data_IF_749824032238
#
_entry.id   IF_749824032238
#
_cell.length_a   1.000
_cell.length_b   1.000
_cell.length_c   1.000
_cell.angle_alpha   90.00
_cell.angle_beta   90.00
_cell.angle_gamma   90.00
#
_symmetry.space_group_name_H-M   'P 1'
#
loop_
_entity.id
_entity.type
_entity.pdbx_description
1 polymer ?
#
# COMPACT_ATOMS: atom_id res chain seq x y z
N UNK A 1 -18.58 44.78 60.27
CA UNK A 1 -17.89 43.37 61.45
C UNK A 1 -17.04 42.81 60.53
N UNK A 2 -16.05 43.05 61.57
CA UNK A 2 -14.80 42.17 61.20
C UNK A 2 -13.92 42.08 59.85
N UNK A 3 -13.39 42.53 59.05
CA UNK A 3 -12.14 42.71 59.33
C UNK A 3 -10.75 41.84 58.73
N UNK A 4 -9.91 42.26 58.06
CA UNK A 4 -9.54 41.19 57.02
C UNK A 4 -8.04 41.10 57.26
N UNK A 5 -6.78 40.13 56.46
CA UNK A 5 -5.69 40.68 56.08
C UNK A 5 -4.43 40.31 56.69
N UNK A 6 -3.75 39.98 56.19
CA UNK A 6 -2.36 39.92 55.15
C UNK A 6 -0.84 39.18 56.64
N UNK A 7 0.19 38.51 55.47
CA UNK A 7 1.67 39.41 55.92
C UNK A 7 1.92 38.27 56.28
N UNK A 8 3.12 37.53 55.43
CA UNK A 8 4.42 37.91 54.41
C UNK A 8 5.27 36.77 54.08
N UNK A 9 5.62 37.10 52.50
CA UNK A 9 7.48 36.71 51.86
C UNK A 9 7.52 35.66 52.25
N UNK A 10 8.07 34.81 51.70
CA UNK A 10 9.34 34.81 50.93
C UNK A 10 10.69 34.02 51.85
N UNK A 11 11.68 32.61 51.29
CA UNK A 11 12.05 32.65 50.30
C UNK A 11 13.48 31.59 50.34
N UNK A 12 13.61 30.47 49.12
CA UNK A 12 14.63 30.52 48.81
C UNK A 12 15.51 29.25 49.85
N UNK A 13 15.55 28.18 49.55
CA UNK A 13 17.32 28.07 49.07
C UNK A 13 17.07 26.62 48.21
N UNK A 14 18.57 26.28 47.28
CA UNK A 14 18.64 24.70 46.86
C UNK A 14 20.57 25.27 47.13
N UNK A 15 21.10 23.66 47.01
CA UNK A 15 22.38 23.52 46.58
C UNK A 15 22.53 21.90 46.46
N UNK A 16 23.38 22.23 45.62
CA UNK A 16 23.93 20.30 45.04
C UNK A 16 25.23 19.91 45.76
N UNK A 17 25.31 18.69 45.80
CA UNK A 17 26.62 17.53 44.87
C UNK A 17 27.20 17.40 46.02
N UNK A 18 27.68 15.81 45.75
CA UNK A 18 29.03 15.25 45.52
C UNK A 18 29.07 13.84 44.81
N UNK A 19 30.36 13.74 44.25
CA UNK A 19 30.48 12.74 43.26
C UNK A 19 31.63 12.09 44.65
N UNK A 20 32.12 10.83 44.26
CA UNK A 20 33.30 10.22 44.79
C UNK A 20 33.65 8.70 43.60
N UNK A 21 34.64 9.05 43.01
CA UNK A 21 35.62 7.98 42.67
C UNK A 21 36.19 6.86 43.05
N UNK A 22 36.76 5.74 42.92
CA UNK A 22 37.68 4.82 43.39
C UNK A 22 38.34 4.12 42.55
N UNK A 23 39.52 3.53 42.35
CA UNK A 23 40.33 3.02 41.24
C UNK A 23 41.28 2.00 41.43
N UNK A 24 41.09 0.91 40.62
CA UNK A 24 42.37 0.27 40.75
C UNK A 24 42.94 -0.58 41.08
N UNK A 25 43.72 -1.95 41.31
CA UNK A 25 44.00 -3.15 40.27
C UNK A 25 44.49 -4.11 41.23
N UNK A 26 45.09 -5.40 40.53
CA UNK A 26 44.68 -6.49 39.23
C UNK A 26 45.46 -7.60 39.65
N UNK A 27 45.18 -8.53 38.87
CA UNK A 27 45.98 -9.94 38.73
C UNK A 27 45.36 -10.62 37.13
N UNK A 28 46.16 -10.91 36.56
CA UNK A 28 46.01 -11.87 34.82
C UNK A 28 46.03 -13.27 34.60
N UNK A 29 45.57 -13.59 33.98
CA UNK A 29 46.09 -15.06 33.65
C UNK A 29 44.79 -15.32 32.58
N UNK A 30 45.85 -15.70 31.32
CA UNK A 30 45.10 -15.71 29.59
C UNK A 30 44.43 -17.28 29.89
N UNK A 31 43.22 -17.16 28.95
CA UNK A 31 42.84 -18.41 27.92
C UNK A 31 42.06 -17.83 27.05
N UNK A 32 42.20 -18.85 25.96
CA UNK A 32 41.39 -18.71 24.57
C UNK A 32 40.12 -18.80 24.68
N UNK A 33 39.82 -17.34 23.45
CA UNK A 33 38.35 -17.60 23.45
C UNK A 33 38.48 -18.45 22.05
N UNK A 34 37.96 -19.42 22.03
CA UNK A 34 37.27 -20.28 20.35
C UNK A 34 36.08 -19.27 20.02
N UNK A 35 36.09 -19.21 18.96
CA UNK A 35 35.25 -19.21 18.18
C UNK A 35 33.91 -19.09 18.74
N UNK A 36 33.04 -18.56 18.86
CA UNK A 36 31.44 -18.67 19.25
C UNK A 36 31.44 -18.88 17.81
N UNK A 37 30.55 -19.94 17.57
CA UNK A 37 29.64 -20.17 16.15
C UNK A 37 28.76 -19.15 15.91
N UNK A 38 29.02 -18.44 14.50
CA UNK A 38 27.92 -17.45 13.92
C UNK A 38 26.56 -18.25 13.81
N UNK A 39 25.57 -17.71 14.15
CA UNK A 39 24.59 -17.93 13.96
C UNK A 39 24.03 -17.59 12.26
N UNK A 40 23.93 -19.45 11.75
CA UNK A 40 23.74 -19.39 10.55
C UNK A 40 22.30 -18.20 10.45
N UNK A 41 22.68 -16.97 9.64
CA UNK A 41 21.10 -16.71 9.24
C UNK A 41 20.69 -17.40 8.05
N UNK A 42 20.03 -18.41 8.50
CA UNK A 42 19.00 -18.96 7.55
C UNK A 42 17.64 -17.68 6.77
N UNK A 43 18.08 -17.40 5.75
CA UNK A 43 17.12 -16.73 4.52
C UNK A 43 15.65 -16.87 5.67
N UNK A 44 14.47 -15.82 6.00
CA UNK A 44 13.44 -16.39 6.56
C UNK A 44 12.74 -16.98 4.89
N UNK A 45 12.57 -18.28 4.87
CA UNK A 45 11.92 -19.47 3.66
C UNK A 45 10.25 -19.67 3.90
N UNK A 46 10.02 -19.32 5.37
CA UNK A 46 8.87 -20.01 6.02
C UNK A 46 8.15 -18.99 5.76
N UNK A 47 6.86 -19.03 4.83
CA UNK A 47 5.47 -18.18 4.47
C UNK A 47 4.95 -18.62 5.75
N UNK A 48 4.41 -17.48 6.07
CA UNK A 48 3.27 -17.88 7.35
C UNK A 48 1.96 -19.18 7.09
N UNK A 49 2.33 -20.49 7.84
CA UNK A 49 1.69 -21.22 8.06
C UNK A 49 0.22 -21.61 7.47
N UNK A 50 -0.48 -20.18 7.78
CA UNK A 50 -1.84 -19.87 7.14
C UNK A 50 -2.19 -18.90 6.28
N UNK A 51 -1.30 -18.55 5.39
CA UNK A 51 -1.20 -18.24 3.96
C UNK A 51 -2.34 -18.78 3.42
N UNK A 52 -2.94 -18.29 2.73
CA UNK A 52 -3.91 -18.78 1.78
C UNK A 52 -3.53 -18.03 0.78
N UNK A 53 -2.97 -18.86 -0.11
CA UNK A 53 -3.08 -18.37 -1.79
C UNK A 53 -3.91 -18.80 -2.71
N UNK A 54 -4.51 -18.23 -3.93
CA UNK A 54 -4.86 -18.04 -4.64
C UNK A 54 -4.73 -17.40 -6.24
N UNK A 55 -4.23 -18.17 -7.11
CA UNK A 55 -3.58 -17.39 -8.10
C UNK A 55 -4.20 -18.08 -9.78
N UNK A 56 -5.66 -18.38 -9.06
CA UNK A 56 -6.05 -19.06 -10.14
C UNK A 56 -5.74 -19.27 -11.33
N UNK A 57 -4.77 -20.73 -11.50
CA UNK A 57 -3.73 -21.28 -12.59
C UNK A 57 -4.39 -22.32 -12.59
N UNK A 58 -5.06 -23.01 -11.78
CA UNK A 58 -6.06 -23.96 -12.14
C UNK A 58 -7.48 -24.52 -11.90
N UNK A 59 -8.45 -25.09 -12.11
CA UNK A 59 -9.51 -25.05 -11.84
C UNK A 59 -9.69 -25.62 -10.49
N UNK A 60 -8.64 -26.49 -10.10
CA UNK A 60 -8.54 -26.85 -8.08
C UNK A 60 -8.72 -26.00 -7.13
N UNK A 61 -8.14 -24.83 -7.77
CA UNK A 61 -8.37 -23.20 -7.00
C UNK A 61 -9.11 -22.84 -7.05
N UNK A 62 -10.19 -22.95 -7.71
CA UNK A 62 -11.36 -22.94 -7.20
C UNK A 62 -12.02 -24.03 -6.50
N UNK A 63 -11.90 -24.62 -5.65
CA UNK A 63 -12.70 -25.64 -4.69
C UNK A 63 -12.07 -25.31 -3.54
N UNK A 64 -11.60 -24.28 -3.06
CA UNK A 64 -11.14 -23.97 -2.05
C UNK A 64 -12.61 -23.06 -1.78
N UNK A 65 -13.14 -22.67 -2.75
CA UNK A 65 -14.15 -21.35 -2.47
C UNK A 65 -15.30 -21.90 -2.64
N UNK A 66 -16.56 -21.67 -1.82
CA UNK A 66 -17.83 -21.80 -2.24
C UNK A 66 -18.53 -20.38 -2.80
N UNK A 67 -19.20 -21.40 -4.42
CA UNK A 67 -19.79 -20.64 -5.44
C UNK A 67 -20.97 -19.81 -5.05
N UNK A 68 -20.88 -18.73 -5.24
CA UNK A 68 -22.13 -17.87 -5.27
C UNK A 68 -21.95 -17.51 -7.08
N UNK A 69 -22.99 -17.89 -7.89
CA UNK A 69 -23.26 -18.02 -9.21
C UNK A 69 -24.38 -18.91 -9.52
N UNK A 70 -25.05 -17.99 -10.21
CA UNK A 70 -26.17 -18.79 -11.41
C UNK A 70 -26.00 -19.51 -12.26
N UNK A 71 -25.02 -19.38 -13.16
CA UNK A 71 -24.96 -19.89 -14.78
C UNK A 71 -23.35 -20.43 -14.82
N UNK A 72 -22.86 -21.16 -15.73
CA UNK A 72 -21.49 -21.34 -16.10
C UNK A 72 -20.72 -20.56 -16.54
N UNK A 73 -20.99 -19.55 -17.42
CA UNK A 73 -20.49 -18.44 -17.75
C UNK A 73 -19.55 -17.48 -16.68
N UNK A 74 -20.17 -17.85 -15.48
CA UNK A 74 -20.27 -16.15 -14.74
C UNK A 74 -19.02 -16.49 -13.77
N UNK A 75 -17.79 -17.59 -13.52
CA UNK A 75 -16.79 -17.36 -13.29
C UNK A 75 -16.15 -18.06 -14.17
N UNK A 76 -15.03 -17.94 -15.12
CA UNK A 76 -14.43 -19.16 -15.79
C UNK A 76 -12.63 -18.24 -15.35
N UNK A 77 -12.10 -19.63 -15.27
CA UNK A 77 -10.43 -19.51 -15.68
C UNK A 77 -10.12 -18.55 -16.96
N UNK A 78 -8.92 -17.08 -17.12
CA UNK A 78 -8.94 -16.66 -18.40
C UNK A 78 -7.16 -16.10 -18.37
N UNK A 79 -6.98 -16.53 -19.51
CA UNK A 79 -5.86 -16.49 -19.68
C UNK A 79 -5.44 -14.87 -20.41
N UNK A 80 -6.61 -14.05 -20.83
CA UNK A 80 -6.54 -12.90 -21.81
C UNK A 80 -5.82 -11.81 -20.78
N UNK A 81 -5.75 -11.68 -19.43
CA UNK A 81 -5.45 -10.95 -18.03
C UNK A 81 -4.70 -11.75 -17.22
N UNK A 82 -3.68 -11.84 -16.65
CA UNK A 82 -3.37 -12.18 -15.93
C UNK A 82 -2.62 -11.01 -15.03
N UNK A 83 -2.76 -10.77 -13.66
CA UNK A 83 -1.77 -10.52 -12.71
C UNK A 83 -0.03 -11.18 -12.33
N UNK A 84 -0.64 -12.52 -11.99
CA UNK A 84 0.44 -13.34 -11.58
C UNK A 84 0.28 -14.98 -12.34
N UNK A 85 1.57 -15.24 -12.91
CA UNK A 85 1.62 -16.09 -13.74
C UNK A 85 0.80 -16.34 -15.16
N UNK A 86 -0.34 -17.15 -15.35
CA UNK A 86 -0.48 -17.16 -16.67
C UNK A 86 -2.01 -17.05 -16.74
N UNK A 87 -3.10 -16.90 -16.02
CA UNK A 87 -4.13 -16.89 -15.56
C UNK A 87 -5.28 -16.14 -14.38
N UNK A 88 -6.02 -15.77 -14.52
CA UNK A 88 -6.93 -14.78 -13.41
C UNK A 88 -8.53 -15.37 -13.70
N UNK A 89 -9.48 -14.97 -12.88
CA UNK A 89 -10.50 -15.78 -12.76
C UNK A 89 -11.13 -14.17 -13.25
N UNK A 90 -12.14 -14.75 -14.60
CA UNK A 90 -12.94 -13.80 -14.99
C UNK A 90 -14.36 -13.93 -14.76
N UNK A 91 -15.11 -12.93 -14.00
CA UNK A 91 -16.07 -12.67 -13.46
C UNK A 91 -17.51 -11.91 -14.32
N UNK A 92 -18.60 -12.84 -14.69
CA UNK A 92 -19.21 -12.30 -15.57
C UNK A 92 -21.22 -11.89 -14.84
N UNK A 93 -21.75 -10.82 -15.17
CA UNK A 93 -23.08 -10.97 -14.62
C UNK A 93 -24.01 -10.16 -14.90
N UNK A 94 -24.94 -10.91 -15.86
CA UNK A 94 -25.94 -9.79 -16.58
C UNK A 94 -27.04 -9.68 -15.92
N UNK A 95 -27.80 -8.68 -16.13
CA UNK A 95 -29.25 -8.15 -15.22
C UNK A 95 -29.67 -9.38 -15.04
N UNK A 96 -30.18 -9.43 -16.46
CA UNK A 96 -31.57 -10.54 -15.91
C UNK A 96 -30.95 -12.25 -15.61
N UNK A 97 -29.42 -12.46 -14.90
CA UNK A 97 -29.12 -13.70 -14.54
C UNK A 97 -29.84 -14.16 -13.39
N UNK A 98 -30.35 -15.42 -13.28
CA UNK A 98 -31.36 -15.67 -11.98
C UNK A 98 -30.15 -15.13 -10.41
N UNK A 99 -31.45 -15.00 -9.72
CA UNK A 99 -31.30 -14.84 -8.47
C UNK A 99 -30.21 -15.62 -7.63
N UNK A 100 -29.08 -15.53 -6.91
CA UNK A 100 -28.33 -16.05 -5.84
C UNK A 100 -28.05 -15.48 -4.86
N UNK A 101 -28.42 -16.28 -3.77
CA UNK A 101 -28.70 -15.83 -2.30
C UNK A 101 -29.26 -14.53 -2.11
N UNK A 102 -30.61 -14.40 -2.62
CA UNK A 102 -31.76 -13.73 -2.48
C UNK A 102 -30.98 -12.17 -3.54
N UNK A 103 -30.42 -12.29 -4.21
CA UNK A 103 -29.76 -11.21 -5.29
C UNK A 103 -29.36 -11.59 -6.61
N UNK A 104 -28.96 -10.37 -7.35
CA UNK A 104 -27.57 -10.32 -8.45
C UNK A 104 -26.41 -10.49 -8.11
N UNK A 105 -25.09 -11.60 -8.28
CA UNK A 105 -24.24 -11.70 -7.90
C UNK A 105 -23.40 -12.80 -8.22
N UNK A 106 -21.92 -12.69 -8.41
CA UNK A 106 -21.42 -13.90 -8.51
C UNK A 106 -19.82 -13.69 -8.08
N UNK A 107 -19.99 -14.62 -7.54
CA UNK A 107 -19.00 -14.16 -6.02
C UNK A 107 -18.51 -15.69 -5.20
N UNK A 108 -16.99 -15.30 -4.84
CA UNK A 108 -16.25 -16.43 -4.36
C UNK A 108 -16.70 -16.32 -2.85
N UNK A 109 -16.38 -17.10 -1.97
CA UNK A 109 -16.83 -16.36 -0.34
C UNK A 109 -16.19 -17.67 0.24
N UNK A 110 -14.69 -17.12 1.10
CA UNK A 110 -13.77 -17.61 1.90
C UNK A 110 -14.73 -19.07 2.87
N UNK A 111 -16.06 -18.83 3.09
CA UNK A 111 -16.57 -19.11 4.63
C UNK A 111 -16.19 -21.10 4.75
N UNK A 112 -16.20 -21.51 3.70
CA UNK A 112 -15.49 -23.00 3.95
C UNK A 112 -14.08 -23.14 4.53
N UNK A 113 -13.34 -22.53 4.60
CA UNK A 113 -11.78 -22.44 5.24
C UNK A 113 -11.90 -21.45 6.57
N UNK A 114 -13.13 -21.12 7.29
CA UNK A 114 -13.12 -20.11 7.98
C UNK A 114 -13.03 -18.66 8.09
N UNK A 115 -13.07 -18.14 8.54
CA UNK A 115 -13.36 -16.34 9.19
C UNK A 115 -13.02 -15.72 9.94
N UNK A 116 -12.19 -14.99 9.97
CA UNK A 116 -11.74 -13.92 10.87
C UNK A 116 -12.16 -13.92 12.20
N UNK A 117 -11.08 -14.62 12.98
CA UNK A 117 -11.85 -14.54 14.56
C UNK A 117 -12.10 -12.80 14.93
N UNK A 118 -13.11 -12.87 16.14
CA UNK A 118 -13.39 -11.96 16.60
C UNK A 118 -11.81 -10.82 17.25
N UNK A 119 -11.23 -10.08 17.56
CA UNK A 119 -10.69 -9.57 18.47
C UNK A 119 -8.81 -9.37 17.50
N UNK A 120 -9.10 -10.12 16.31
CA UNK A 120 -7.98 -11.02 15.58
C UNK A 120 -7.50 -9.89 14.52
N UNK A 121 -6.38 -9.57 14.09
CA UNK A 121 -5.88 -9.08 13.01
C UNK A 121 -5.67 -10.25 11.82
N UNK A 122 -5.98 -9.53 10.79
CA UNK A 122 -5.87 -10.06 9.21
C UNK A 122 -6.06 -9.80 8.52
N UNK A 123 -4.86 -10.15 7.23
CA UNK A 123 -4.46 -9.61 6.01
C UNK A 123 -4.98 -10.23 4.87
N UNK A 124 -5.56 -8.93 3.80
CA UNK A 124 -5.92 -9.27 2.71
C UNK A 124 -5.39 -8.69 0.96
N UNK A 125 -5.05 -9.96 0.29
CA UNK A 125 -4.32 -8.79 -0.74
C UNK A 125 -6.03 -9.37 -1.96
N UNK A 126 -5.98 -8.57 -3.08
CA UNK A 126 -6.84 -9.04 -4.14
C UNK A 126 -6.28 -8.00 -4.95
N UNK A 127 -6.16 -8.62 -6.71
CA UNK A 127 -6.05 -7.67 -7.90
C UNK A 127 -6.76 -7.65 -8.76
N UNK A 128 -7.50 -6.75 -8.96
CA UNK A 128 -8.60 -6.29 -9.74
C UNK A 128 -8.83 -5.52 -11.23
N UNK A 129 -8.61 -6.29 -12.24
CA UNK A 129 -8.51 -6.00 -13.61
C UNK A 129 -10.28 -5.16 -14.20
N UNK A 130 -10.10 -4.13 -14.45
CA UNK A 130 -11.64 -3.57 -15.19
C UNK A 130 -11.72 -3.17 -16.12
N UNK A 131 -11.68 -3.46 -17.16
CA UNK A 131 -11.74 -3.49 -18.72
C UNK A 131 -12.77 -1.78 -18.92
N UNK A 132 -12.13 -1.04 -20.41
CA UNK A 132 -12.47 0.16 -20.56
C UNK A 132 -13.81 -0.38 -21.03
N UNK A 133 -14.26 -1.26 -21.45
CA UNK A 133 -15.92 -1.54 -21.96
C UNK A 133 -16.82 -2.02 -20.30
N UNK A 134 -16.14 -2.04 -19.46
CA UNK A 134 -17.02 -1.93 -17.83
C UNK A 134 -18.32 -0.81 -17.97
N UNK A 135 -17.78 0.20 -18.63
CA UNK A 135 -18.94 1.18 -18.45
C UNK A 135 -18.70 1.76 -17.84
N UNK A 136 -19.94 3.42 -17.44
CA UNK A 136 -19.75 3.82 -16.04
C UNK A 136 -21.14 3.85 -15.93
N UNK A 137 -21.24 3.43 -14.47
CA UNK A 137 -22.98 2.95 -13.87
C UNK A 137 -23.26 4.18 -12.53
N UNK A 138 -24.40 5.01 -12.72
CA UNK A 138 -24.29 5.77 -10.76
C UNK A 138 -24.43 4.69 -10.15
N UNK A 139 -24.82 3.35 -10.18
CA UNK A 139 -25.27 2.55 -9.06
C UNK A 139 -23.93 1.67 -8.77
N UNK A 140 -23.86 1.69 -7.61
CA UNK A 140 -22.84 0.53 -7.16
C UNK A 140 -22.80 -0.83 -7.40
N UNK A 141 -21.48 -1.85 -7.67
CA UNK A 141 -21.53 -2.90 -7.53
C UNK A 141 -20.20 -3.04 -6.19
N UNK A 142 -20.87 -3.89 -5.26
CA UNK A 142 -19.55 -4.10 -4.55
C UNK A 142 -18.51 -5.67 -5.34
N UNK A 143 -17.21 -5.58 -4.78
CA UNK A 143 -16.33 -6.42 -5.72
C UNK A 143 -16.18 -6.72 -4.99
N UNK A 144 -15.69 -6.63 -3.46
CA UNK A 144 -15.26 -7.54 -2.26
C UNK A 144 -16.26 -6.91 -1.22
N UNK A 145 -16.23 -7.63 -0.22
CA UNK A 145 -17.08 -7.94 0.93
C UNK A 145 -16.43 -8.36 2.29
N UNK A 146 -16.55 -8.43 3.36
CA UNK A 146 -16.35 -8.97 4.38
C UNK A 146 -18.02 -9.31 5.11
N UNK A 147 -18.23 -10.36 5.39
CA UNK A 147 -19.07 -11.01 5.67
C UNK A 147 -19.43 -11.73 7.04
N UNK A 148 -20.32 -11.33 8.15
CA UNK A 148 -20.15 -11.88 9.32
C UNK A 148 -20.79 -13.40 9.55
N UNK A 149 -20.56 -14.33 9.83
CA UNK A 149 -21.35 -15.36 10.38
C UNK A 149 -22.30 -15.28 11.38
N UNK A 150 -23.41 -15.44 11.26
CA UNK A 150 -24.79 -15.68 12.62
C UNK A 150 -24.53 -16.15 13.56
N UNK A 151 -24.32 -15.82 15.17
CA UNK A 151 -24.16 -16.19 16.18
C UNK A 151 -25.16 -17.51 16.17
N UNK A 152 -26.17 -17.21 15.67
CA UNK A 152 -27.48 -18.17 15.83
C UNK A 152 -28.31 -18.18 14.44
N UNK A 153 -28.58 -19.04 13.84
CA UNK A 153 -28.97 -19.69 12.38
C UNK A 153 -30.47 -20.32 12.86
N UNK A 154 -31.53 -18.89 13.27
CA UNK A 154 -33.10 -19.49 13.21
C UNK A 154 -33.28 -19.36 11.46
N UNK A 155 -33.79 -20.01 11.14
CA UNK A 155 -34.83 -20.27 9.68
C UNK A 155 -35.42 -19.09 9.55
N UNK A 156 -35.56 -18.21 8.75
CA UNK A 156 -34.37 -18.26 7.97
C UNK A 156 -33.06 -17.39 8.32
N UNK A 157 -31.89 -18.12 8.51
CA UNK A 157 -30.31 -17.19 9.29
C UNK A 157 -30.73 -15.51 8.55
N UNK A 158 -30.59 -14.87 9.67
CA UNK A 158 -30.24 -13.21 9.50
C UNK A 158 -28.90 -13.00 9.16
N UNK A 159 -28.45 -13.34 7.79
CA UNK A 159 -26.94 -12.93 7.55
C UNK A 159 -26.75 -11.58 7.41
N UNK A 160 -27.69 -10.47 7.62
CA UNK A 160 -27.46 -9.06 8.02
C UNK A 160 -27.03 -8.46 6.35
N UNK A 161 -25.81 -7.26 6.83
CA UNK A 161 -25.09 -6.67 5.58
C UNK A 161 -23.61 -6.75 5.85
N UNK A 162 -23.18 -6.96 4.98
CA UNK A 162 -21.14 -6.94 5.18
C UNK A 162 -21.06 -5.78 6.28
N UNK A 163 -20.52 -5.99 7.33
CA UNK A 163 -19.78 -4.90 8.54
C UNK A 163 -18.43 -4.24 7.27
N UNK A 164 -17.61 -5.06 6.29
CA UNK A 164 -17.18 -4.15 5.79
C UNK A 164 -17.49 -4.14 3.45
N UNK A 165 -17.26 -3.25 2.99
CA UNK A 165 -16.93 -3.71 1.63
C UNK A 165 -16.27 -2.54 0.66
N UNK A 166 -15.81 -2.74 0.06
CA UNK A 166 -15.36 -1.84 -1.46
C UNK A 166 -16.12 -2.17 -2.55
N UNK A 167 -16.35 -0.94 -3.39
CA UNK A 167 -17.48 -0.82 -4.77
C UNK A 167 -16.92 0.01 -5.50
N UNK A 168 -17.58 -0.25 -6.69
CA UNK A 168 -17.36 0.64 -8.09
C UNK A 168 -18.74 1.40 -8.43
N UNK A 169 -18.61 2.34 -8.27
CA UNK A 169 -19.59 3.49 -8.90
C UNK A 169 -19.26 5.05 -9.18
N UNK A 170 -19.91 5.13 -10.00
CA UNK A 170 -19.41 6.62 -11.17
C UNK A 170 -17.92 6.46 -11.43
N UNK A 171 -17.42 5.71 -11.97
CA UNK A 171 -16.13 4.97 -12.19
C UNK A 171 -15.18 5.35 -11.07
N UNK A 172 -15.62 5.57 -9.51
CA UNK A 172 -14.72 5.71 -8.48
C UNK A 172 -15.17 4.57 -7.57
N UNK A 173 -13.61 4.21 -7.25
CA UNK A 173 -13.44 3.11 -5.94
C UNK A 173 -14.03 3.98 -4.71
N UNK A 174 -14.83 2.96 -4.07
CA UNK A 174 -15.64 3.34 -2.95
C UNK A 174 -15.61 2.20 -1.87
N UNK A 175 -16.12 3.12 -0.64
CA UNK A 175 -16.36 1.93 0.41
C UNK A 175 -16.60 1.94 1.91
N UNK A 176 -17.30 1.22 2.57
CA UNK A 176 -17.64 1.68 4.10
C UNK A 176 -17.18 0.26 4.89
N UNK A 177 -17.06 0.61 6.12
CA UNK A 177 -17.51 -0.20 7.16
C UNK A 177 -18.31 0.34 8.12
N UNK A 178 -18.91 -0.97 8.42
CA UNK A 178 -19.74 -0.33 9.85
C UNK A 178 -19.19 -1.59 10.96
N UNK A 179 -19.64 -1.12 12.39
CA UNK A 179 -19.25 -1.34 13.57
C UNK A 179 -20.77 -1.67 14.44
N UNK A 180 -21.03 -2.58 15.28
CA UNK A 180 -21.55 -2.60 16.62
C UNK A 180 -21.87 -3.29 17.64
N UNK A 181 -21.28 -2.75 18.68
CA UNK A 181 -20.97 -2.48 20.72
C UNK A 181 -21.39 -3.86 20.78
N UNK A 182 -22.48 -3.82 20.90
CA UNK A 182 -23.65 -5.33 21.72
C UNK A 182 -24.15 -6.29 21.42
N UNK A 183 -23.71 -6.42 19.58
CA UNK A 183 -23.80 -7.49 19.38
C UNK A 183 -25.45 -8.15 18.68
N UNK A 184 -26.46 -7.07 19.15
CA UNK A 184 -27.50 -7.01 18.74
C UNK A 184 -27.40 -6.20 17.10
N UNK A 185 -27.16 -6.32 15.81
CA UNK A 185 -27.63 -6.19 14.73
C UNK A 185 -29.18 -6.54 14.21
N UNK A 186 -29.79 -5.73 15.13
CA UNK A 186 -31.21 -6.26 14.87
C UNK A 186 -31.69 -5.30 13.85
N UNK A 187 -32.70 -5.44 12.58
CA UNK A 187 -33.09 -5.20 11.61
C UNK A 187 -31.97 -4.87 10.96
N UNK A 188 -31.14 -4.83 10.78
CA UNK A 188 -29.59 -4.34 10.17
C UNK A 188 -29.31 -3.14 10.13
N UNK A 189 -29.51 -3.02 11.67
CA UNK A 189 -28.94 -1.35 12.12
C UNK A 189 -27.69 -1.28 12.87
N UNK A 190 -26.46 -0.78 12.23
CA UNK A 190 -25.12 -0.84 12.91
C UNK A 190 -25.16 0.36 13.92
N UNK A 191 -24.29 0.61 15.38
CA UNK A 191 -24.01 1.43 15.51
C UNK A 191 -23.63 2.26 14.75
N UNK A 192 -22.38 1.86 14.11
CA UNK A 192 -21.83 2.96 13.22
C UNK A 192 -21.96 2.51 11.93
N UNK A 193 -20.87 3.49 10.77
CA UNK A 193 -20.97 3.54 9.76
C UNK A 193 -19.77 4.48 9.18
N UNK A 194 -18.92 4.32 8.78
CA UNK A 194 -18.42 4.74 8.15
C UNK A 194 -17.57 4.85 6.67
N UNK A 195 -17.69 5.79 5.83
CA UNK A 195 -17.62 5.52 4.61
C UNK A 195 -15.86 6.18 4.23
N UNK A 196 -15.38 5.72 2.91
CA UNK A 196 -13.68 6.09 3.13
C UNK A 196 -14.21 6.34 1.63
N UNK A 197 -14.79 7.22 0.99
CA UNK A 197 -15.23 6.66 -0.78
C UNK A 197 -14.13 7.59 -1.54
N UNK A 198 -13.76 8.72 -0.88
CA UNK A 198 -12.83 9.56 -1.12
C UNK A 198 -11.10 9.17 -1.17
N UNK A 199 -10.77 8.02 -0.13
CA UNK A 199 -9.62 7.49 0.02
C UNK A 199 -9.17 6.76 -1.43
N UNK A 200 -10.14 5.81 -1.78
CA UNK A 200 -9.35 5.18 -3.04
C UNK A 200 -9.50 5.79 -4.39
N UNK A 201 -10.26 6.32 -4.52
CA UNK A 201 -9.84 7.34 -6.03
C UNK A 201 -10.63 6.85 -7.09
N UNK A 202 -9.91 7.29 -8.31
CA UNK A 202 -11.03 6.91 -9.20
C UNK A 202 -10.33 5.54 -9.94
N UNK A 203 -11.20 4.67 -10.43
CA UNK A 203 -11.18 3.07 -11.38
C UNK A 203 -10.11 3.33 -12.48
N UNK A 204 -9.10 3.08 -12.84
CA UNK A 204 -8.16 2.67 -13.61
C UNK A 204 -8.43 1.50 -14.86
N UNK A 205 -8.88 2.04 -15.71
CA UNK A 205 -8.90 0.91 -17.22
C UNK A 205 -8.09 0.48 -17.61
N UNK A 206 -8.04 -0.95 -18.01
CA UNK A 206 -7.23 -2.19 -18.76
C UNK A 206 -5.63 -2.13 -18.17
N UNK A 207 -5.94 -2.26 -16.74
CA UNK A 207 -4.45 -2.01 -16.19
C UNK A 207 -5.11 -2.60 -14.86
N UNK A 208 -4.23 -3.24 -13.74
CA UNK A 208 -4.21 -4.26 -12.84
C UNK A 208 -4.41 -2.96 -11.55
N UNK A 209 -5.76 -3.24 -10.71
CA UNK A 209 -5.39 -2.10 -9.44
C UNK A 209 -5.24 -3.17 -8.35
N UNK A 210 -4.46 -2.91 -7.56
CA UNK A 210 -4.12 -3.92 -6.23
C UNK A 210 -4.33 -3.48 -4.86
N UNK A 211 -4.95 -3.86 -4.04
CA UNK A 211 -5.69 -3.95 -2.90
C UNK A 211 -5.05 -4.79 -1.70
N UNK A 212 -4.54 -3.83 -1.08
CA UNK A 212 -4.05 -4.82 0.74
C UNK A 212 -5.07 -4.32 1.47
N UNK A 213 -5.67 -4.97 2.02
CA UNK A 213 -6.05 -4.55 3.30
C UNK A 213 -5.05 -5.05 4.80
N UNK A 214 -4.80 -4.21 6.13
CA UNK A 214 -4.99 -5.04 6.93
C UNK A 214 -6.07 -4.37 8.21
N UNK A 215 -6.67 -5.42 8.78
CA UNK A 215 -7.56 -5.78 9.78
C UNK A 215 -7.71 -5.95 10.72
N UNK A 216 -7.94 -5.16 12.16
CA UNK A 216 -7.82 -5.87 13.65
C UNK A 216 -9.54 -6.08 14.12
N UNK A 217 -10.07 -7.12 13.65
CA UNK A 217 -11.84 -6.85 13.59
C UNK A 217 -11.94 -6.78 15.14
N UNK A 218 -12.83 -5.46 15.66
CA UNK A 218 -12.61 -5.39 17.44
C UNK A 218 -13.67 -4.15 17.31
N UNK A 219 -14.30 -3.84 17.66
CA UNK A 219 -15.82 -3.32 18.65
C UNK A 219 -15.03 -2.10 19.60
N UNK A 220 -13.39 -2.23 19.95
CA UNK A 220 -13.35 -1.04 20.75
C UNK A 220 -12.28 -0.39 19.86
N UNK A 221 -11.80 0.67 20.78
CA UNK A 221 -11.23 2.26 20.05
C UNK A 221 -9.94 0.72 19.78
N UNK A 222 -9.26 -0.34 19.96
CA UNK A 222 -8.06 -0.64 19.33
C UNK A 222 -8.52 -1.78 17.96
N UNK A 223 -9.89 -1.53 17.55
CA UNK A 223 -10.08 -2.15 16.21
C UNK A 223 -9.38 -1.01 15.15
N UNK A 224 -8.90 -1.76 13.70
CA UNK A 224 -8.31 -0.44 12.75
C UNK A 224 -8.54 -1.14 11.61
N UNK A 225 -8.92 -0.38 10.58
CA UNK A 225 -8.58 -0.66 9.59
C UNK A 225 -7.10 0.41 8.65
N UNK A 226 -6.35 -0.56 7.83
CA UNK A 226 -5.54 0.27 7.20
C UNK A 226 -5.70 0.05 5.08
N UNK A 227 -5.56 0.28 4.13
CA UNK A 227 -5.78 0.26 3.18
C UNK A 227 -4.66 0.95 2.33
N UNK A 228 -4.06 -0.21 1.33
CA UNK A 228 -2.95 0.00 0.32
C UNK A 228 -3.37 -0.52 -0.75
N UNK A 229 -3.15 0.80 -2.06
CA UNK A 229 -3.98 0.75 -3.23
C UNK A 229 -2.51 0.43 -4.26
N UNK A 230 -2.16 0.05 -4.83
CA UNK A 230 -1.15 0.00 -5.48
C UNK A 230 0.31 -0.02 -4.74
N UNK A 231 0.68 -0.74 -3.64
CA UNK A 231 1.61 -0.27 -2.90
C UNK A 231 1.55 1.15 -1.71
N UNK A 232 0.43 1.79 -2.48
CA UNK A 232 0.55 3.22 -1.47
C UNK A 232 -0.95 3.13 -0.63
N UNK A 233 -0.59 2.94 0.78
CA UNK A 233 -0.73 3.29 1.85
C UNK A 233 -1.93 4.72 1.76
N UNK A 234 -3.13 4.42 1.37
CA UNK A 234 -4.40 5.23 1.05
C UNK A 234 -5.37 5.42 2.05
N UNK A 235 -5.77 4.29 3.48
CA UNK A 235 -6.50 4.99 3.92
C UNK A 235 -6.31 4.00 5.84
N UNK A 236 -6.14 5.01 6.59
CA UNK A 236 -5.25 4.37 8.24
C UNK A 236 -6.27 5.08 9.01
N UNK A 237 -7.25 4.18 9.36
CA UNK A 237 -8.30 4.57 10.16
C UNK A 237 -7.85 3.52 11.81
N UNK A 238 -8.41 3.90 13.00
CA UNK A 238 -8.22 3.47 14.29
C UNK A 238 -9.70 3.87 15.15
N UNK A 239 -9.69 2.80 15.51
CA UNK A 239 -11.58 2.37 16.30
C UNK A 239 -12.57 1.36 16.05
N UNK A 240 -13.70 1.60 16.33
CA UNK A 240 -14.21 0.53 15.97
C UNK A 240 -14.87 -0.16 14.84
N UNK A 241 -14.44 -1.53 14.61
CA UNK A 241 -14.63 -2.19 12.86
C UNK A 241 -15.21 -3.52 13.49
N UNK A 242 -16.04 -3.90 12.46
CA UNK A 242 -17.15 -4.95 12.30
C UNK A 242 -18.21 -5.53 13.32
N UNK A 243 -18.87 -6.40 13.24
CA UNK A 243 -20.17 -6.59 14.23
C UNK A 243 -19.50 -7.79 15.12
N UNK A 244 -19.68 -7.44 16.63
CA UNK A 244 -19.81 -8.20 17.64
C UNK A 244 -19.94 -9.78 17.29
N UNK A 245 -20.04 -10.47 16.62
CA UNK A 245 -20.53 -12.34 16.22
C UNK A 245 -19.16 -13.27 16.24
N UNK A 246 -19.55 -13.85 17.21
CA UNK A 246 -18.73 -15.25 17.53
C UNK A 246 -18.38 -15.69 16.29
N UNK A 247 -19.00 -15.91 15.01
CA UNK A 247 -18.54 -16.95 14.23
C UNK A 247 -17.66 -16.08 12.94
N UNK A 248 -17.36 -14.54 13.66
CA UNK A 248 -16.23 -13.83 12.50
C UNK A 248 -16.51 -13.25 11.04
N UNK A 249 -15.35 -13.43 10.74
CA UNK A 249 -16.03 -12.37 9.49
C UNK A 249 -14.68 -13.00 8.00
N UNK A 250 -15.59 -13.00 7.34
CA UNK A 250 -14.90 -14.25 6.03
C UNK A 250 -15.14 -12.92 4.42
N UNK A 251 -14.01 -13.22 3.68
CA UNK A 251 -14.00 -12.33 2.50
C UNK A 251 -14.81 -13.44 1.53
N UNK A 252 -15.25 -12.37 0.75
CA UNK A 252 -15.85 -12.78 -0.28
C UNK A 252 -15.64 -12.01 -1.69
N UNK A 253 -15.39 -12.42 -2.79
CA UNK A 253 -14.44 -11.37 -4.22
C UNK A 253 -15.62 -11.90 -5.29
N UNK A 254 -15.82 -10.68 -6.00
CA UNK A 254 -16.41 -11.24 -6.86
C UNK A 254 -17.69 -9.70 -7.94
N UNK A 255 -18.60 -9.28 -8.27
CA UNK A 255 -19.33 -8.78 -8.64
C UNK A 255 -20.94 -8.99 -7.41
N UNK A 256 -20.92 -8.47 -6.73
CA UNK A 256 -22.77 -8.16 -6.33
C UNK A 256 -23.28 -7.00 -6.54
N UNK A 257 -24.17 -6.73 -7.54
CA UNK A 257 -25.23 -5.60 -8.08
C UNK A 257 -26.37 -5.93 -8.09
N UNK A 258 -27.15 -5.37 -7.08
CA UNK A 258 -28.15 -5.45 -5.72
C UNK A 258 -29.26 -4.22 -6.65
N UNK A 259 -28.68 -3.32 -8.35
CA UNK A 259 -29.18 -3.01 -8.63
C UNK A 259 -30.23 -3.20 -9.92
N UNK A 260 -29.45 -4.53 -10.20
CA UNK A 260 -30.11 -5.77 -11.12
C UNK A 260 -31.27 -5.69 -10.87
N UNK A 261 -31.58 -6.28 -9.54
CA UNK A 261 -33.07 -6.58 -9.03
C UNK A 261 -33.49 -5.78 -8.62
N UNK A 262 -32.84 -4.66 -7.79
CA UNK A 262 -33.84 -3.92 -6.74
C UNK A 262 -33.80 -2.33 -8.09
N UNK A 263 -34.64 -1.30 -7.73
CA UNK A 263 -34.00 -0.27 -8.45
C UNK A 263 -33.45 -0.15 -9.73
N UNK A 264 -34.36 -1.01 -10.62
CA UNK A 264 -33.53 -1.11 -12.14
C UNK A 264 -33.26 0.24 -12.75
N UNK A 265 -34.21 0.74 -12.80
CA UNK A 265 -34.47 2.22 -13.56
C UNK A 265 -33.20 2.77 -13.53
N UNK A 266 -32.90 2.66 -12.30
CA UNK A 266 -31.11 3.57 -11.66
C UNK A 266 -29.65 3.16 -13.16
N UNK A 267 -30.05 2.08 -12.93
CA UNK A 267 -28.63 1.19 -13.27
C UNK A 267 -28.81 1.79 -15.49
N UNK A 268 -27.30 1.67 -15.62
CA UNK A 268 -27.22 2.00 -16.80
C UNK A 268 -26.85 0.74 -18.04
N UNK A 269 -26.81 -0.28 -16.73
CA UNK A 269 -25.67 -1.27 -17.34
C UNK A 269 -26.66 -2.32 -17.57
N UNK A 270 -26.29 -3.39 -18.48
CA UNK A 270 -27.04 -5.08 -18.65
C UNK A 270 -26.02 -5.95 -18.14
N UNK A 271 -24.78 -5.76 -18.25
CA UNK A 271 -23.50 -6.30 -18.01
C UNK A 271 -22.12 -5.62 -17.52
N UNK A 272 -21.77 -6.82 -16.52
CA UNK A 272 -20.71 -6.44 -15.47
C UNK A 272 -19.77 -8.05 -15.87
N UNK A 273 -18.77 -7.11 -16.73
CA UNK A 273 -17.34 -8.08 -16.63
C UNK A 273 -16.29 -7.81 -16.06
N UNK A 274 -15.07 -8.17 -14.91
CA UNK A 274 -13.98 -8.19 -14.64
C UNK A 274 -13.51 -9.40 -14.48
N UNK A 275 -11.64 -9.04 -13.91
CA UNK A 275 -10.77 -10.28 -14.03
C UNK A 275 -10.38 -9.37 -12.16
N UNK A 276 -10.57 -10.98 -11.53
CA UNK A 276 -9.67 -10.85 -10.12
C UNK A 276 -8.67 -12.18 -10.11
N UNK A 277 -7.71 -11.47 -9.41
CA UNK A 277 -6.58 -12.23 -9.15
C UNK A 277 -5.58 -12.30 -7.88
N UNK A 278 -4.56 -13.02 -7.79
CA UNK A 278 -3.63 -12.66 -6.62
C UNK A 278 -4.82 -12.27 -5.29
N UNK A 279 -5.25 -13.64 -5.01
CA UNK A 279 -6.47 -13.20 -3.69
C UNK A 279 -5.41 -13.89 -2.68
N UNK A 280 -5.07 -13.05 -1.34
CA UNK A 280 -4.14 -13.43 -0.43
C UNK A 280 -4.82 -13.34 1.32
N UNK A 281 -5.08 -14.01 1.78
CA UNK A 281 -5.41 -14.04 3.16
C UNK A 281 -4.61 -14.67 3.80
N UNK A 282 -3.71 -13.80 4.94
CA UNK A 282 -3.01 -14.09 6.33
C UNK A 282 -3.62 -13.84 7.31
N UNK A 283 -2.90 -14.46 8.44
CA UNK A 283 -3.53 -14.19 9.99
C UNK A 283 -2.64 -12.84 10.15
N UNK A 284 -2.92 -13.01 11.87
CA UNK A 284 -1.59 -11.77 12.71
C UNK A 284 -0.01 -12.14 12.55
N UNK A 285 0.41 -12.99 12.02
CA UNK A 285 1.49 -13.41 11.58
C UNK A 285 2.21 -13.14 10.14
N UNK A 286 1.29 -12.78 9.08
CA UNK A 286 1.50 -12.18 7.77
C UNK A 286 1.75 -10.77 7.96
N UNK A 287 2.50 -10.07 6.78
CA UNK A 287 2.59 -8.73 6.73
C UNK A 287 1.96 -8.59 5.34
N UNK A 288 2.55 -7.21 4.86
CA UNK A 288 2.18 -6.75 3.49
C UNK A 288 2.57 -7.51 2.72
N UNK A 289 3.98 -8.03 2.45
CA UNK A 289 4.31 -8.67 1.72
C UNK A 289 4.29 -9.89 0.99
N UNK A 290 3.48 -10.73 2.23
CA UNK A 290 3.10 -11.89 1.98
C UNK A 290 1.82 -11.90 1.69
N UNK A 291 0.74 -11.01 1.79
CA UNK A 291 -0.27 -11.08 0.88
C UNK A 291 -0.29 -9.92 0.02
N UNK A 292 0.26 -8.89 -0.54
CA UNK A 292 0.29 -7.93 -1.82
C UNK A 292 0.81 -9.30 -2.92
N UNK A 293 0.36 -9.32 -4.23
CA UNK A 293 0.42 -9.32 -5.32
C UNK A 293 2.03 -9.68 -6.01
N UNK A 294 2.49 -11.01 -6.13
CA UNK A 294 3.93 -11.33 -6.39
C UNK A 294 4.27 -10.72 -8.35
N UNK A 295 4.89 -10.03 -8.23
CA UNK A 295 5.32 -8.81 -9.35
C UNK A 295 4.43 -7.57 -9.05
N UNK A 296 4.17 -7.37 -7.93
CA UNK A 296 4.65 -5.82 -7.38
C UNK A 296 5.78 -5.52 -7.80
N UNK A 297 6.32 -4.75 -8.39
CA UNK A 297 7.62 -3.79 -7.94
C UNK A 297 6.90 -2.87 -7.92
N UNK A 298 6.31 -2.06 -7.13
CA UNK A 298 5.20 -0.94 -6.26
C UNK A 298 5.02 -2.40 -5.04
N UNK A 299 6.57 -2.14 -3.95
CA UNK A 299 6.50 -2.72 -2.63
C UNK A 299 6.15 -0.72 -2.48
N UNK A 300 5.15 -0.99 -1.12
CA UNK A 300 5.19 0.52 -0.61
C UNK A 300 6.56 1.09 -0.13
N UNK A 301 6.78 2.25 -0.91
CA UNK A 301 7.89 2.57 -0.40
C UNK A 301 8.71 2.83 -1.91
N UNK A 302 8.33 2.95 -3.15
CA UNK A 302 9.50 2.36 -4.16
C UNK A 302 9.41 3.29 -4.86
N UNK A 303 10.41 3.82 -5.59
CA UNK A 303 10.43 5.32 -6.28
C UNK A 303 11.80 6.48 -5.02
N UNK A 304 11.57 7.54 -5.97
CA UNK A 304 11.78 8.65 -5.17
C UNK A 304 10.62 9.68 -5.13
N UNK A 305 10.32 10.50 -4.13
CA UNK A 305 8.93 11.49 -3.65
C UNK A 305 9.98 12.42 -4.99
N UNK A 306 9.69 13.35 -5.43
CA UNK A 306 9.52 14.55 -6.58
C UNK A 306 9.17 16.10 -5.77
N UNK A 307 9.44 17.03 -5.62
CA UNK A 307 9.24 18.05 -5.60
C UNK A 307 9.90 18.96 -7.10
N UNK A 308 8.33 19.66 -7.41
CA UNK A 308 8.90 20.91 -8.51
C UNK A 308 8.69 22.05 -8.36
N UNK A 309 9.69 22.81 -8.65
CA UNK A 309 9.48 23.97 -8.78
C UNK A 309 9.93 25.04 -9.73
N UNK A 310 8.97 26.30 -9.76
CA UNK A 310 9.01 27.01 -11.20
C UNK A 310 10.00 28.23 -11.02
N UNK A 311 10.84 27.77 -10.72
CA UNK A 311 12.18 28.33 -10.63
C UNK A 311 13.84 27.27 -10.23
N UNK A 312 14.52 27.94 -10.57
CA UNK A 312 15.89 27.20 -10.88
C UNK A 312 16.78 27.62 -9.52
N UNK A 313 16.06 27.78 -8.64
CA UNK A 313 16.80 27.93 -7.14
C UNK A 313 16.20 26.95 -5.96
N UNK A 314 15.46 25.59 -6.35
CA UNK A 314 14.60 25.21 -5.18
C UNK A 314 13.78 26.04 -4.07
N UNK A 315 13.35 27.28 -4.61
CA UNK A 315 13.11 28.29 -3.23
C UNK A 315 11.31 28.21 -3.64
N UNK A 316 10.87 28.20 -2.52
CA UNK A 316 9.12 28.19 -2.05
C UNK A 316 8.18 26.98 -1.95
N UNK A 317 7.50 27.59 -2.83
CA UNK A 317 6.16 26.21 -1.93
C UNK A 317 6.49 25.20 -3.65
N UNK A 318 6.96 23.74 -3.79
CA UNK A 318 6.33 22.47 -4.97
C UNK A 318 5.34 23.45 -5.96
N UNK A 319 5.48 23.56 -6.86
CA UNK A 319 4.02 23.76 -7.80
C UNK A 319 3.69 22.49 -8.03
N UNK A 320 4.13 21.00 -7.57
CA UNK A 320 3.85 19.88 -8.25
C UNK A 320 4.70 18.88 -7.10
N UNK A 321 4.60 17.75 -6.39
CA UNK A 321 4.73 16.58 -5.39
C UNK A 321 4.27 15.39 -6.31
N UNK A 322 5.14 14.34 -6.30
CA UNK A 322 4.63 12.67 -6.50
C UNK A 322 6.02 11.78 -6.07
N UNK A 323 5.64 10.61 -6.70
CA UNK A 323 6.61 9.84 -6.69
C UNK A 323 7.02 9.29 -8.27
N UNK A 324 8.56 9.62 -8.52
CA UNK A 324 9.02 9.15 -9.63
C UNK A 324 9.53 7.59 -9.43
N UNK A 325 8.94 6.44 -10.11
CA UNK A 325 9.52 4.96 -10.10
C UNK A 325 11.03 4.93 -10.34
N UNK A 326 11.99 5.65 -11.48
CA UNK A 326 13.25 6.33 -11.98
C UNK A 326 13.64 7.22 -12.01
N UNK A 327 14.27 7.76 -11.87
CA UNK A 327 15.22 9.01 -12.42
C UNK A 327 15.57 8.97 -13.53
N UNK A 328 14.79 9.17 -14.74
CA UNK A 328 15.07 9.19 -15.96
C UNK A 328 13.90 9.76 -16.90
N UNK A 329 14.48 11.01 -16.85
CA UNK A 329 13.40 12.02 -17.50
C UNK A 329 14.60 12.79 -18.97
N UNK A 330 13.98 12.76 -19.69
CA UNK A 330 14.29 13.49 -20.79
C UNK A 330 13.23 14.14 -21.66
N UNK A 331 12.60 15.51 -21.19
CA UNK A 331 11.88 16.07 -21.66
C UNK A 331 12.14 16.80 -23.01
N UNK A 332 13.48 16.80 -23.58
CA UNK A 332 13.92 17.71 -24.74
C UNK A 332 14.06 19.53 -24.44
N UNK A 333 12.78 19.66 -24.86
CA UNK A 333 12.42 21.19 -25.43
C UNK A 333 11.10 21.13 -24.63
N UNK A 334 10.77 20.60 -23.98
CA UNK A 334 9.05 20.26 -23.46
C UNK A 334 8.93 20.87 -21.94
N UNK A 335 8.27 21.14 -21.54
CA UNK A 335 7.92 21.27 -20.16
C UNK A 335 7.78 19.76 -19.57
N UNK A 336 8.04 19.58 -18.27
CA UNK A 336 7.92 18.31 -16.99
C UNK A 336 6.14 18.03 -17.23
N UNK A 337 5.68 18.93 -17.85
CA UNK A 337 3.67 18.82 -17.90
C UNK A 337 3.07 19.49 -18.36
N UNK A 338 2.01 19.32 -18.20
CA UNK A 338 1.07 20.13 -19.10
C UNK A 338 0.88 21.16 -17.93
N UNK A 339 1.05 22.59 -18.01
CA UNK A 339 0.48 23.90 -17.46
C UNK A 339 1.94 23.93 -16.65
N UNK A 340 3.27 23.51 -16.97
CA UNK A 340 4.36 23.64 -15.69
C UNK A 340 5.19 24.73 -17.01
N UNK A 341 6.02 25.28 -16.58
CA UNK A 341 6.88 25.64 -17.30
C UNK A 341 8.39 24.77 -18.11
N UNK A 342 8.58 25.51 -19.43
CA UNK A 342 9.35 24.76 -20.33
C UNK A 342 10.90 24.90 -19.88
N UNK A 343 11.22 26.04 -19.36
CA UNK A 343 12.72 26.84 -19.18
C UNK A 343 12.30 27.10 -17.70
N UNK A 344 13.14 27.42 -16.75
CA UNK A 344 13.41 28.10 -15.43
C UNK A 344 12.96 27.04 -14.32
N UNK A 345 13.29 25.83 -14.28
CA UNK A 345 12.45 25.03 -13.07
C UNK A 345 13.53 24.24 -12.39
N UNK A 346 13.13 23.56 -11.56
CA UNK A 346 13.98 22.71 -10.67
C UNK A 346 12.91 21.59 -9.67
N UNK A 347 13.75 20.43 -10.14
CA UNK A 347 13.11 19.28 -8.87
C UNK A 347 14.25 19.06 -8.30
N UNK A 348 13.52 18.08 -6.90
CA UNK A 348 14.28 17.54 -5.98
C UNK A 348 13.78 15.88 -5.89
N UNK A 349 14.78 15.00 -6.62
CA UNK A 349 14.26 13.72 -5.64
C UNK A 349 14.73 13.09 -4.27
N UNK A 350 14.24 12.90 -3.24
CA UNK A 350 14.56 12.33 -2.27
C UNK A 350 13.87 10.89 -1.60
N UNK A 351 14.57 10.25 -0.76
CA UNK A 351 14.22 9.18 -0.61
C UNK A 351 15.39 7.77 -0.42
N UNK A 352 15.53 6.75 -0.27
CA UNK A 352 16.73 5.96 -0.15
C UNK A 352 16.82 5.15 -1.61
N UNK A 353 17.99 4.51 -1.36
CA UNK A 353 18.62 3.43 -1.96
C UNK A 353 19.30 2.10 -1.43
N UNK A 354 18.81 1.30 -2.06
CA UNK A 354 19.32 -0.31 -1.81
C UNK A 354 20.16 -0.81 -2.69
N UNK A 355 21.74 -0.65 -2.04
CA UNK A 355 22.71 -1.43 -2.89
C UNK A 355 22.10 -3.16 -3.25
N UNK A 356 22.39 -3.69 -4.37
CA UNK A 356 22.55 -4.94 -4.99
C UNK A 356 23.76 -5.86 -3.72
N UNK A 357 24.85 -5.18 -3.89
CA UNK A 357 26.13 -5.82 -3.90
C UNK A 357 26.85 -5.08 -2.86
N UNK A 358 27.68 -5.52 -1.37
CA UNK A 358 28.43 -4.74 -0.64
C UNK A 358 29.81 -4.30 -1.07
N UNK A 359 29.85 -3.30 -2.24
CA UNK A 359 30.65 -2.64 -2.23
C UNK A 359 30.92 -1.22 -2.87
N UNK A 360 32.06 -0.80 -3.69
CA UNK A 360 31.97 0.36 -3.81
C UNK A 360 30.94 0.99 -5.06
N UNK A 361 29.75 1.61 -5.10
CA UNK A 361 28.84 2.09 -5.87
C UNK A 361 29.15 3.84 -6.35
N UNK A 362 29.68 4.06 -7.97
CA UNK A 362 29.69 4.39 -8.77
C UNK A 362 28.60 5.37 -8.96
N UNK A 363 27.53 5.95 -8.02
CA UNK A 363 27.01 6.83 -8.99
C UNK A 363 27.06 7.90 -9.82
N UNK A 364 26.16 7.97 -11.08
CA UNK A 364 26.64 8.95 -12.47
C UNK A 364 25.34 9.85 -12.60
N UNK A 365 25.22 10.94 -12.82
CA UNK A 365 24.00 11.69 -13.05
C UNK A 365 24.63 11.96 -14.47
N UNK A 366 23.09 11.91 -15.25
CA UNK A 366 23.78 12.79 -16.38
C UNK A 366 22.45 13.64 -16.18
N UNK A 367 22.95 15.23 -16.51
CA UNK A 367 22.11 16.12 -16.71
C UNK A 367 22.44 17.52 -17.80
N UNK A 368 21.21 18.28 -18.26
CA UNK A 368 21.46 19.09 -18.68
C UNK A 368 20.37 20.40 -18.00
N UNK A 369 21.37 20.66 -16.83
CA UNK A 369 22.15 21.98 -16.74
C UNK A 369 22.34 21.62 -15.48
N UNK A 370 22.23 22.33 -14.07
CA UNK A 370 23.07 22.02 -12.94
C UNK A 370 22.47 20.50 -12.45
N UNK A 371 23.28 19.99 -11.77
CA UNK A 371 22.95 18.80 -10.43
C UNK A 371 23.71 18.95 -9.16
N UNK A 372 23.01 18.10 -8.52
CA UNK A 372 23.60 17.91 -7.27
C UNK A 372 22.80 16.63 -6.29
N UNK A 373 24.09 15.52 -5.89
CA UNK A 373 23.37 14.15 -5.61
C UNK A 373 24.37 14.00 -4.22
N UNK A 374 23.59 13.64 -3.64
CA UNK A 374 24.07 13.04 -2.09
C UNK A 374 23.34 11.26 -2.09
N UNK A 375 24.18 10.96 -1.56
CA UNK A 375 24.02 9.14 -0.68
C UNK A 375 24.81 9.29 0.26
N UNK A 376 23.81 8.12 1.47
CA UNK A 376 23.91 8.56 2.87
C UNK A 376 24.70 10.08 3.68
N UNK A 377 23.55 11.08 3.25
CA UNK A 377 23.95 12.73 3.64
C UNK A 377 25.64 12.82 3.10
N UNK A 378 26.28 12.21 2.09
CA UNK A 378 27.54 12.41 1.64
C UNK A 378 27.37 13.23 -0.03
N UNK A 379 27.94 14.46 -0.17
CA UNK A 379 27.31 15.13 -1.43
C UNK A 379 28.50 14.75 -2.14
N UNK A 380 28.13 13.57 -2.86
CA UNK A 380 28.77 12.82 -4.49
C UNK A 380 29.09 14.09 -5.22
N UNK A 381 28.07 14.21 -5.73
CA UNK A 381 28.22 15.73 -6.59
C UNK A 381 27.73 17.30 -6.74
N UNK A 382 28.32 17.74 -6.85
CA UNK A 382 28.01 19.26 -6.81
C UNK A 382 28.52 19.89 -7.81
N UNK A 383 27.52 19.62 -8.97
CA UNK A 383 27.65 21.10 -10.41
C UNK A 383 26.49 21.53 -10.74
N UNK A 384 26.31 22.41 -9.86
CA UNK A 384 25.17 23.11 -9.71
C UNK A 384 25.28 25.06 -10.88
N UNK A 385 25.79 24.10 -11.87
CA UNK A 385 26.46 25.16 -13.49
C UNK A 385 25.59 24.75 -14.76
N UNK A 386 25.37 26.38 -15.41
CA UNK A 386 24.87 25.88 -16.49
C UNK A 386 25.55 25.40 -17.90
N UNK A 387 25.13 23.99 -17.89
CA UNK A 387 25.66 23.22 -19.06
C UNK A 387 24.90 22.52 -19.88
N UNK A 388 25.42 21.94 -20.99
CA UNK A 388 24.87 21.05 -21.62
C UNK A 388 25.17 19.83 -21.46
N UNK A 389 24.02 18.49 -21.81
CA UNK A 389 24.02 17.45 -21.23
C UNK A 389 25.51 17.04 -20.45
N UNK A 390 26.00 16.77 -19.05
CA UNK A 390 27.05 16.21 -18.53
C UNK A 390 26.93 14.89 -17.81
N UNK A 391 27.75 14.07 -18.24
CA UNK A 391 27.74 13.32 -16.93
C UNK A 391 28.81 13.08 -16.04
N UNK A 392 28.07 13.35 -14.65
CA UNK A 392 29.25 13.79 -13.33
C UNK A 392 28.87 12.62 -12.38
N UNK A 393 29.69 11.97 -11.93
CA UNK A 393 29.77 10.78 -11.16
C UNK A 393 30.83 11.06 -10.24
N UNK A 394 30.39 10.23 -8.65
CA UNK A 394 31.05 10.56 -7.74
C UNK A 394 30.44 8.87 -6.73
N UNK A 395 31.25 8.44 -6.04
CA UNK A 395 31.73 6.75 -5.21
C UNK A 395 31.57 6.94 -3.88
N UNK A 396 31.00 5.58 -3.53
CA UNK A 396 30.45 5.84 -1.96
C UNK A 396 30.88 4.26 -1.68
N UNK A 397 31.46 3.31 -0.64
CA UNK A 397 31.10 2.67 -0.19
C UNK A 397 29.80 1.67 0.63
N UNK A 398 29.07 1.11 0.10
CA UNK A 398 27.77 0.46 0.57
C UNK A 398 27.84 -1.09 1.16
N UNK A 399 26.73 -1.49 1.80
CA UNK A 399 26.16 -2.56 2.49
C UNK A 399 25.63 -3.50 1.55
N UNK A 400 25.32 -3.95 0.57
CA UNK A 400 23.78 -4.72 0.12
C UNK A 400 22.70 -5.47 1.60
N UNK A 401 21.26 -4.88 0.88
CA UNK A 401 20.02 -5.04 1.72
C UNK A 401 20.31 -4.01 3.26
N UNK A 402 21.26 -2.84 3.08
CA UNK A 402 21.30 -1.61 3.97
C UNK A 402 20.56 -0.66 2.79
N UNK A 403 19.40 0.09 3.39
CA UNK A 403 18.90 1.41 2.38
C UNK A 403 20.11 2.39 3.36
N UNK A 404 20.04 3.39 2.17
CA UNK A 404 20.67 4.80 2.53
C UNK A 404 20.01 5.96 1.95
N UNK A 405 19.75 7.14 2.70
CA UNK A 405 19.21 8.76 2.35
C UNK A 405 19.90 8.67 0.80
N UNK A 406 19.04 8.94 0.08
CA UNK A 406 19.63 9.13 -1.61
C UNK A 406 18.84 10.81 -2.11
N UNK A 407 19.55 11.76 -2.39
CA UNK A 407 19.22 13.20 -2.39
C UNK A 407 19.24 13.67 -4.04
N UNK A 408 18.46 13.74 -4.96
CA UNK A 408 18.95 14.51 -6.30
C UNK A 408 18.18 15.80 -6.36
N UNK A 409 19.28 17.02 -6.75
CA UNK A 409 18.65 18.30 -7.06
C UNK A 409 19.22 18.58 -8.43
N UNK A 410 18.06 19.13 -8.89
CA UNK A 410 18.39 19.59 -10.74
C UNK A 410 17.96 20.76 -11.03
N UNK A 411 18.61 21.50 -11.31
CA UNK A 411 17.76 22.70 -12.45
C UNK A 411 18.06 22.51 -13.70
N UNK A 412 16.75 23.46 -14.48
CA UNK A 412 16.75 23.46 -15.94
C UNK A 412 16.91 24.96 -15.59
N UNK A 413 17.63 25.67 -16.69
CA UNK A 413 17.71 27.37 -17.27
C UNK A 413 16.80 27.60 -18.10
N UNK A 414 16.97 26.91 -19.10
CA UNK A 414 16.66 27.11 -20.77
C UNK A 414 17.32 25.96 -21.78
N UNK A 415 16.29 25.66 -22.59
CA UNK A 415 16.54 24.88 -24.18
C UNK A 415 16.11 23.54 -24.08
N UNK A 416 17.18 22.35 -23.76
CA UNK A 416 16.90 20.78 -23.38
C UNK A 416 17.26 20.60 -22.65
N UNK A 417 15.94 19.99 -21.78
CA UNK A 417 15.83 19.36 -20.20
C UNK A 417 15.81 18.04 -20.07
N UNK A 418 16.90 17.28 -19.40
CA UNK A 418 17.62 15.73 -19.65
C UNK A 418 18.02 16.31 -17.71
N UNK A 419 17.22 14.78 -17.02
CA UNK A 419 18.00 14.55 -15.40
C UNK A 419 17.55 12.85 -15.90
N UNK A 420 19.04 12.15 -15.48
CA UNK A 420 19.22 10.97 -15.38
C UNK A 420 19.86 10.87 -13.89
N UNK A 421 19.71 9.33 -13.30
CA UNK A 421 20.20 9.01 -12.47
C UNK A 421 20.62 7.41 -12.38
N UNK A 422 21.97 7.31 -12.20
CA UNK A 422 23.05 5.76 -12.57
C UNK A 422 23.51 5.33 -11.66
N UNK A 423 23.81 4.04 -11.26
CA UNK A 423 24.68 3.69 -10.92
C UNK A 423 25.31 2.99 -11.64
N UNK A 424 26.85 1.75 -11.04
CA UNK A 424 27.56 0.69 -11.43
C UNK A 424 28.11 0.40 -10.05
N UNK A 425 28.76 -0.50 -9.77
CA UNK A 425 29.85 -1.36 -9.22
C UNK A 425 30.21 -2.45 -9.98
N UNK A 426 31.26 -3.41 -9.20
CA UNK A 426 32.31 -4.20 -9.62
C UNK A 426 31.33 -5.72 -10.18
N UNK A 427 29.93 -5.26 -9.37
CA UNK A 427 29.42 -6.95 -9.77
C UNK A 427 27.75 -6.06 -10.89
N UNK A 428 27.70 -4.86 -10.46
CA UNK A 428 26.76 -4.23 -10.64
C UNK A 428 27.16 -3.38 -11.94
N UNK A 429 26.45 -3.96 -13.45
CA UNK A 429 26.20 -3.14 -14.74
C UNK A 429 25.91 -1.62 -14.58
N UNK A 430 26.38 -0.39 -15.55
CA UNK A 430 26.14 0.82 -15.41
C UNK A 430 24.34 0.73 -15.88
N UNK A 431 23.52 1.24 -15.14
CA UNK A 431 22.45 1.19 -15.38
C UNK A 431 21.53 2.86 -14.91
N UNK A 432 19.78 2.94 -15.34
CA UNK A 432 19.26 3.14 -13.93
C UNK A 432 19.13 3.00 -13.06
N UNK A 433 19.32 4.06 -12.01
CA UNK A 433 18.84 2.95 -10.67
C UNK A 433 17.17 2.32 -10.83
N UNK A 434 17.02 1.07 -11.03
CA UNK A 434 15.77 0.66 -10.81
C UNK A 434 14.81 1.03 -9.50
N UNK A 435 13.53 0.85 -10.29
CA UNK A 435 11.95 1.52 -9.31
C UNK A 435 12.35 0.28 -7.97
N UNK A 436 13.23 -1.03 -8.16
CA UNK A 436 13.23 -1.92 -7.52
C UNK A 436 14.37 -1.54 -6.03
N UNK A 437 15.17 -0.39 -6.36
CA UNK A 437 16.12 -0.41 -5.50
C UNK A 437 16.10 1.19 -5.13
N UNK A 438 14.96 1.74 -5.42
CA UNK A 438 14.58 3.38 -4.96
C UNK A 438 13.26 3.06 -3.86
N UNK A 439 13.48 4.05 -2.58
CA UNK A 439 12.48 4.14 -1.72
C UNK A 439 11.92 5.29 -1.03
N UNK A 440 10.83 5.72 -0.83
CA UNK A 440 10.18 6.98 -1.01
C UNK A 440 9.87 7.00 0.66
N UNK A 441 10.47 7.74 1.25
CA UNK A 441 10.13 7.91 3.31
C UNK A 441 8.83 8.02 3.34
N UNK A 442 8.29 7.65 4.37
CA UNK A 442 6.98 7.95 4.83
C UNK A 442 6.50 9.00 5.71
N UNK A 443 5.85 10.18 5.39
CA UNK A 443 5.15 11.50 5.06
C UNK A 443 5.10 11.27 7.16
#
# INVERSE_FOLDING_TARGET
MRTPNVIRRLSTLALSCMVLLFLFTPALSGAHLSMADTPNVESPTTISADLIYEGFETTDDLNWWSLEKCCNYSIRLDGVYSREDNQSTRFELLRDDPDVSGSRRVELTSIKNGSAPLNSVRWYGVSYYVPSDYGIDPTFEIVSQWHSRPDECNDPCDWGSPPMHINISGNQWKGQFRYDYDGKFENNTPDGVVEFDNALGSVARDQWTDFVFQVRWSQSDVGFLKIWKNGILVYDYQGPIGFNRSGGHHMKVGIYKPSYKYNRDSTTTDKRVLWIDAVRIGDETASYKDVAPRNNDAVPNQGLRYALYGNDTLSGTPIKTGVDATVDWDWGTNAPGAGLPEDGFSMRWEGQVEPRYSETYDFCTASDDGVRLWVDRQQLIDNWTFKSVTEDCGSITLQAGQQYDIKMEYFEATGYAVARLLWSSASQSKEIIPQSQLFADEL
#
